data_IF_260594689682
#
_entry.id   IF_260594689682
#
_cell.length_a   1.000
_cell.length_b   1.000
_cell.length_c   1.000
_cell.angle_alpha   90.00
_cell.angle_beta   90.00
_cell.angle_gamma   90.00
#
_symmetry.space_group_name_H-M   'P 1'
#
loop_
_entity.id
_entity.type
_entity.pdbx_description
1 polymer ?
#
# COMPACT_ATOMS: atom_id res chain seq x y z
N UNK A 1 4.65 21.36 -9.46
CA UNK A 1 5.54 20.71 -10.54
C UNK A 1 5.36 19.05 -10.22
N UNK A 2 5.38 18.06 -10.75
CA UNK A 2 5.10 16.87 -10.20
C UNK A 2 6.58 16.06 -11.29
N UNK A 3 7.26 15.41 -9.76
CA UNK A 3 8.19 14.78 -10.33
C UNK A 3 8.30 13.35 -9.37
N UNK A 4 8.42 12.19 -10.15
CA UNK A 4 8.92 11.35 -9.40
C UNK A 4 10.29 10.89 -9.87
N UNK A 5 10.99 10.40 -8.24
CA UNK A 5 12.42 9.63 -8.25
C UNK A 5 12.72 8.84 -8.97
N UNK A 6 13.77 8.49 -9.54
CA UNK A 6 13.93 6.79 -10.00
C UNK A 6 13.74 5.67 -8.55
N UNK A 7 13.75 4.71 -8.80
CA UNK A 7 13.86 3.30 -7.56
C UNK A 7 15.36 3.68 -6.63
N UNK A 8 14.93 4.41 -5.68
CA UNK A 8 16.13 4.30 -4.16
C UNK A 8 15.46 3.47 -3.46
N UNK A 9 17.60 3.21 -2.89
CA UNK A 9 16.93 2.74 -1.56
C UNK A 9 16.13 3.16 -0.22
N UNK A 10 15.59 2.57 0.55
CA UNK A 10 14.67 2.69 1.99
C UNK A 10 15.43 3.36 2.33
N UNK A 11 16.57 3.63 2.34
CA UNK A 11 17.74 4.97 3.29
C UNK A 11 17.68 5.84 2.99
N UNK A 12 17.45 6.25 1.42
CA UNK A 12 17.48 7.59 1.20
C UNK A 12 15.99 8.08 0.77
N UNK A 13 15.34 7.46 1.26
CA UNK A 13 13.90 8.03 1.07
C UNK A 13 13.66 9.64 1.70
N UNK A 14 14.22 9.68 3.12
CA UNK A 14 14.26 10.54 4.18
C UNK A 14 14.32 11.90 3.73
N UNK A 15 15.21 11.80 2.50
CA UNK A 15 15.27 13.15 1.46
C UNK A 15 14.71 13.70 0.88
N UNK A 16 13.39 13.08 0.45
CA UNK A 16 12.47 13.13 -0.64
C UNK A 16 11.05 12.89 0.31
N UNK A 17 10.65 11.95 1.26
CA UNK A 17 9.74 11.77 1.87
C UNK A 17 10.09 11.82 3.68
N UNK A 18 10.27 13.33 4.03
CA UNK A 18 10.27 13.60 5.37
C UNK A 18 9.42 13.32 6.32
N UNK A 19 8.33 12.96 6.43
CA UNK A 19 7.32 12.40 7.54
C UNK A 19 8.22 10.49 7.68
N UNK A 20 7.63 10.50 9.27
CA UNK A 20 7.59 9.24 9.37
C UNK A 20 6.63 8.51 9.52
N UNK A 21 7.02 7.22 8.72
CA UNK A 21 5.66 6.12 8.12
C UNK A 21 6.44 4.68 8.45
N UNK A 22 5.22 3.93 9.04
CA UNK A 22 5.72 2.58 9.27
C UNK A 22 5.74 1.50 7.88
N UNK A 23 6.52 0.52 7.90
CA UNK A 23 6.21 -0.09 6.90
C UNK A 23 6.00 -1.73 7.12
N UNK A 24 5.38 -3.00 6.28
CA UNK A 24 5.62 -4.19 6.70
C UNK A 24 6.74 -4.74 7.76
N UNK A 25 6.40 -5.17 8.46
CA UNK A 25 7.43 -6.13 9.28
C UNK A 25 7.27 -7.43 8.99
N UNK A 26 6.18 -7.92 8.40
CA UNK A 26 5.22 -9.62 7.80
C UNK A 26 4.87 -9.25 7.05
N UNK A 27 5.43 -10.30 6.12
CA UNK A 27 5.13 -10.43 4.31
C UNK A 27 4.63 -12.07 4.43
N UNK A 28 3.71 -12.79 3.40
CA UNK A 28 3.54 -14.00 3.35
C UNK A 28 4.05 -14.68 2.41
N UNK A 29 5.57 -14.17 2.23
CA UNK A 29 6.21 -14.50 1.56
C UNK A 29 7.40 -13.94 1.94
N UNK A 30 8.79 -14.68 1.24
CA UNK A 30 10.32 -14.49 1.26
C UNK A 30 10.45 -13.40 -0.21
N UNK A 31 11.01 -12.32 0.09
CA UNK A 31 10.95 -10.73 -0.80
C UNK A 31 12.57 -10.94 -1.15
N UNK A 32 12.55 -10.62 -2.28
CA UNK A 32 13.95 -9.82 -2.76
C UNK A 32 14.58 -8.77 -1.88
N UNK A 33 15.87 -9.26 -1.51
CA UNK A 33 16.94 -8.17 -0.47
C UNK A 33 17.15 -7.11 -1.10
N UNK A 34 16.30 -6.46 -2.42
CA UNK A 34 16.83 -5.00 -3.16
C UNK A 34 15.68 -4.35 -3.04
N UNK A 35 14.84 -4.12 -2.09
CA UNK A 35 13.64 -3.43 -1.95
C UNK A 35 14.14 -1.84 -1.82
N UNK A 36 13.11 -1.14 -3.12
CA UNK A 36 13.56 0.27 -3.58
C UNK A 36 12.16 0.55 -3.37
N UNK A 37 11.91 2.27 -2.51
CA UNK A 37 11.03 3.00 -3.08
C UNK A 37 11.08 4.11 -4.25
N UNK A 38 9.56 4.43 -4.54
CA UNK A 38 9.76 6.02 -5.52
C UNK A 38 9.28 6.98 -4.80
N UNK A 39 9.49 8.34 -4.85
CA UNK A 39 8.60 9.12 -4.35
C UNK A 39 7.93 10.01 -5.41
N UNK A 40 6.84 10.23 -5.43
CA UNK A 40 6.15 11.19 -6.55
C UNK A 40 5.89 12.55 -5.54
N UNK A 41 6.38 13.67 -5.70
CA UNK A 41 6.36 14.95 -5.26
C UNK A 41 5.36 15.42 -6.14
N UNK A 42 3.87 15.90 -5.20
CA UNK A 42 3.22 16.60 -6.81
C UNK A 42 3.12 18.04 -5.65
N UNK A 43 3.66 19.52 -6.50
CA UNK A 43 3.27 20.73 -6.13
C UNK A 43 4.65 21.01 -4.89
N UNK A 44 4.00 21.85 -3.94
CA UNK A 44 5.12 22.01 -2.79
C UNK A 44 5.33 21.08 -1.44
N UNK A 45 3.92 20.51 -1.24
CA UNK A 45 3.77 19.69 0.25
C UNK A 45 3.69 18.60 -0.05
N UNK A 46 3.25 18.13 -1.43
CA UNK A 46 2.63 16.63 -1.27
C UNK A 46 3.15 15.63 -1.54
N UNK A 47 3.50 14.58 -1.19
CA UNK A 47 4.48 13.88 -1.47
C UNK A 47 4.10 11.91 -1.04
N UNK A 48 4.04 11.36 -1.94
CA UNK A 48 3.47 9.85 -2.37
C UNK A 48 4.84 9.06 -2.18
N UNK A 49 5.04 7.76 -0.97
CA UNK A 49 5.95 7.17 -1.38
C UNK A 49 4.99 5.30 -1.56
N UNK A 50 5.87 4.98 -2.71
CA UNK A 50 5.25 3.89 -2.71
C UNK A 50 6.72 2.60 -2.88
N UNK A 51 6.60 1.45 -2.43
CA UNK A 51 7.83 0.60 -2.32
C UNK A 51 6.88 -0.59 -2.30
N UNK A 52 7.62 -1.49 -3.12
CA UNK A 52 7.23 -2.48 -3.66
C UNK A 52 7.87 -3.86 -3.47
N UNK A 53 7.69 -4.85 -2.27
CA UNK A 53 7.98 -6.11 -1.95
C UNK A 53 7.28 -7.03 -2.61
N UNK A 54 8.21 -7.30 -3.95
CA UNK A 54 8.47 -8.10 -4.73
C UNK A 54 9.31 -9.77 -3.86
N UNK A 55 8.34 -11.03 -4.47
CA UNK A 55 8.69 -12.43 -4.57
C UNK A 55 9.71 -12.71 -4.79
N UNK A 56 10.40 -13.65 -3.77
CA UNK A 56 11.75 -14.06 -4.47
C UNK A 56 11.54 -15.33 -5.30
N UNK A 57 11.07 -15.89 -5.25
CA UNK A 57 10.04 -17.05 -6.01
C UNK A 57 9.92 -16.66 -7.64
N UNK A 58 10.77 -17.34 -8.45
CA UNK A 58 10.97 -16.93 -9.89
C UNK A 58 9.33 -17.83 -10.44
N UNK A 59 8.90 -16.66 -10.86
CA UNK A 59 7.35 -17.43 -11.91
C UNK A 59 6.15 -16.81 -11.03
N UNK A 60 6.03 -16.39 -10.14
CA UNK A 60 5.04 -15.95 -9.26
C UNK A 60 5.58 -13.96 -9.45
N UNK A 61 4.30 -13.44 -9.60
CA UNK A 61 4.36 -11.99 -10.02
C UNK A 61 3.64 -11.59 -8.99
N UNK A 62 3.08 -12.21 -8.06
CA UNK A 62 2.28 -11.61 -6.81
C UNK A 62 2.94 -10.71 -5.89
N UNK A 63 2.73 -9.33 -5.50
CA UNK A 63 3.41 -8.78 -4.64
C UNK A 63 2.69 -7.52 -3.55
N UNK A 64 3.07 -7.69 -2.64
CA UNK A 64 2.53 -6.50 -2.05
C UNK A 64 3.11 -5.09 -2.27
N UNK A 65 2.61 -3.86 -2.77
CA UNK A 65 2.49 -2.57 -2.33
C UNK A 65 2.13 -2.18 -1.64
N UNK A 66 3.27 -1.08 -0.95
CA UNK A 66 2.86 0.00 0.22
C UNK A 66 2.70 1.29 -0.37
N UNK A 67 1.84 2.29 -0.46
CA UNK A 67 1.22 3.54 -0.58
C UNK A 67 1.25 3.99 0.45
N UNK A 68 2.20 5.42 0.54
CA UNK A 68 2.61 6.25 1.81
C UNK A 68 2.27 8.02 1.66
N UNK A 69 1.40 8.49 2.01
CA UNK A 69 1.00 9.75 1.40
C UNK A 69 0.74 10.64 2.47
N UNK A 70 1.32 12.12 2.80
CA UNK A 70 1.26 13.00 3.06
C UNK A 70 0.04 14.06 3.42
N UNK A 71 -1.16 13.64 2.48
CA UNK A 71 -2.05 14.35 2.32
C UNK A 71 -3.42 12.83 1.53
N UNK A 72 -4.19 13.43 1.13
CA UNK A 72 -5.88 12.38 1.05
C UNK A 72 -5.11 12.27 -0.57
N UNK A 73 -4.29 10.87 -0.76
CA UNK A 73 -3.93 10.70 -2.31
C UNK A 73 -5.61 10.03 -3.05
N UNK A 74 -5.43 8.40 -2.36
CA UNK A 74 -6.17 7.27 -2.72
C UNK A 74 -7.26 7.37 -2.02
N UNK A 75 -7.62 8.00 -0.77
CA UNK A 75 -8.08 8.06 0.61
C UNK A 75 -10.34 8.71 0.05
N UNK A 76 -10.13 9.93 -0.89
CA UNK A 76 -11.27 10.41 -1.31
C UNK A 76 -11.99 9.09 -2.34
N UNK A 77 -10.96 8.56 -3.30
CA UNK A 77 -11.68 7.74 -4.30
C UNK A 77 -12.39 6.47 -3.67
N UNK A 78 -11.63 6.00 -2.51
CA UNK A 78 -11.62 4.55 -2.01
C UNK A 78 -13.39 5.10 -1.17
N UNK A 79 -12.66 5.93 -0.20
CA UNK A 79 -13.52 5.93 1.02
C UNK A 79 -14.63 7.15 0.64
N UNK A 80 -14.74 8.21 0.60
CA UNK A 80 -15.71 9.03 0.08
C UNK A 80 -16.60 9.04 -0.63
N UNK A 81 -16.17 8.41 -2.06
CA UNK A 81 -16.93 7.59 -3.00
C UNK A 81 -17.61 6.11 -2.57
N UNK A 82 -17.16 5.69 -1.64
CA UNK A 82 -18.07 4.29 -1.13
C UNK A 82 -17.52 2.72 -2.13
N UNK A 83 -16.31 3.33 -2.82
CA UNK A 83 -15.77 2.41 -3.73
C UNK A 83 -15.13 1.24 -2.58
N UNK A 84 -15.50 0.65 -1.46
CA UNK A 84 -14.70 -0.11 -0.94
C UNK A 84 -16.28 -1.34 -0.35
N UNK A 85 -15.64 -2.09 -0.02
CA UNK A 85 -16.81 -3.38 0.19
C UNK A 85 -16.57 -3.46 1.59
N UNK A 86 -15.75 -3.75 2.78
CA UNK A 86 -15.55 -3.74 4.20
C UNK A 86 -15.50 -2.47 4.87
N UNK A 87 -15.89 -2.12 5.79
CA UNK A 87 -15.32 -0.78 6.87
C UNK A 87 -14.76 -2.40 8.10
N UNK A 88 -13.50 -2.32 8.47
CA UNK A 88 -13.16 -2.61 9.52
C UNK A 88 -12.08 -1.72 10.33
N UNK A 89 -11.33 -2.58 12.05
CA UNK A 89 -10.74 -1.65 13.18
C UNK A 89 -9.40 -2.19 12.87
N UNK A 90 -8.45 -1.78 13.00
CA UNK A 90 -6.91 -1.77 13.35
C UNK A 90 -6.66 -2.08 14.49
N UNK A 91 -5.74 -2.31 14.81
CA UNK A 91 -5.42 -3.13 16.47
C UNK A 91 -4.76 -1.83 17.27
N UNK A 92 -4.44 -0.45 16.69
CA UNK A 92 -4.34 0.81 16.84
C UNK A 92 -5.71 1.42 16.93
N UNK A 93 -6.88 0.95 16.59
CA UNK A 93 -8.47 1.44 16.64
C UNK A 93 -8.12 2.67 15.51
N UNK A 94 -7.42 2.77 14.16
CA UNK A 94 -7.91 3.09 13.36
C UNK A 94 -9.10 2.55 12.00
N UNK A 95 -10.00 3.34 11.48
CA UNK A 95 -10.40 2.56 10.43
C UNK A 95 -9.64 2.71 9.56
N UNK A 96 -10.48 0.70 9.04
CA UNK A 96 -9.29 0.41 7.79
C UNK A 96 -10.63 0.34 6.71
N UNK A 97 -10.72 0.51 5.68
CA UNK A 97 -11.72 -0.08 4.58
C UNK A 97 -10.84 -0.80 3.28
N UNK A 98 -11.51 -2.39 3.12
CA UNK A 98 -11.21 -2.90 2.22
C UNK A 98 -12.12 -3.07 0.66
N UNK A 99 -10.99 -3.05 0.06
CA UNK A 99 -12.03 -2.91 -1.61
C UNK A 99 -10.91 -4.68 -1.93
N UNK A 100 -11.72 -5.69 -2.43
CA UNK A 100 -11.31 -6.65 -3.11
C UNK A 100 -11.08 -6.16 -5.24
N UNK A 101 -10.95 -7.12 -5.72
CA UNK A 101 -10.27 -7.25 -6.66
C UNK A 101 -11.65 -6.69 -7.58
N UNK A 102 -11.79 -6.16 -8.52
CA UNK A 102 -12.67 -5.62 -9.75
C UNK A 102 -12.53 -6.06 -10.71
N UNK A 103 -13.68 -7.57 -10.86
CA UNK A 103 -13.90 -8.32 -12.39
C UNK A 103 -14.19 -7.13 -13.41
N UNK A 104 -14.42 -6.21 -13.39
CA UNK A 104 -15.30 -5.55 -14.34
C UNK A 104 -13.89 -4.10 -15.05
N UNK A 105 -12.96 -3.73 -14.05
CA UNK A 105 -12.31 -2.60 -14.49
C UNK A 105 -11.21 -3.40 -15.50
N UNK A 106 -11.00 -2.97 -16.18
CA UNK A 106 -10.08 -3.09 -17.33
C UNK A 106 -8.26 -2.12 -16.95
N UNK A 107 -8.05 -2.75 -15.57
CA UNK A 107 -7.24 -2.29 -14.76
C UNK A 107 -5.70 -3.46 -14.47
N UNK A 108 -5.14 -2.95 -13.80
CA UNK A 108 -4.61 -3.92 -12.81
C UNK A 108 -5.52 -4.82 -11.49
N UNK A 109 -5.52 -5.92 -11.67
CA UNK A 109 -6.49 -6.21 -10.73
C UNK A 109 -5.71 -6.43 -9.25
N UNK A 110 -6.30 -5.90 -8.12
CA UNK A 110 -5.59 -5.89 -6.91
C UNK A 110 -6.70 -5.69 -6.25
N UNK A 111 -6.38 -6.55 -4.60
CA UNK A 111 -7.45 -5.74 -3.61
C UNK A 111 -6.43 -4.98 -2.91
N UNK A 112 -6.96 -3.99 -1.94
CA UNK A 112 -6.54 -2.92 -0.71
C UNK A 112 -6.95 -2.82 0.08
N UNK A 113 -6.30 -2.47 0.91
CA UNK A 113 -7.10 -1.91 2.53
C UNK A 113 -5.95 -0.49 2.68
N UNK A 114 -7.16 -0.13 2.90
CA UNK A 114 -6.99 1.89 2.74
C UNK A 114 -7.18 2.32 4.37
N UNK A 115 -6.20 2.98 4.83
CA UNK A 115 -6.63 3.98 6.05
C UNK A 115 -5.82 4.86 6.20
N UNK A 116 -6.34 5.49 7.63
CA UNK A 116 -5.41 7.09 7.65
C UNK A 116 -4.66 6.77 9.19
N UNK A 117 -3.76 7.34 9.29
CA UNK A 117 -3.16 7.38 10.97
C UNK A 117 -2.90 9.01 11.17
N UNK A 118 -3.16 9.76 11.54
CA UNK A 118 -2.56 11.55 11.67
C UNK A 118 -3.46 11.72 10.83
N UNK A 119 -2.34 12.55 9.67
CA UNK A 119 -2.12 12.95 8.64
C UNK A 119 -1.60 12.02 7.47
N UNK A 120 -1.31 10.72 7.92
CA UNK A 120 -0.28 9.76 7.11
C UNK A 120 -1.36 9.03 6.47
N UNK A 121 -1.47 9.05 5.15
CA UNK A 121 -2.52 7.95 4.81
C UNK A 121 -1.65 6.70 4.12
N UNK A 122 -2.24 5.63 4.06
CA UNK A 122 -1.50 4.54 3.72
C UNK A 122 -2.56 3.40 3.11
N UNK A 123 -2.00 2.89 1.79
CA UNK A 123 -2.29 2.24 0.95
C UNK A 123 -1.33 0.81 1.15
N UNK A 124 -2.20 -0.35 1.84
CA UNK A 124 -1.91 -1.68 1.01
C UNK A 124 -2.63 -2.50 -0.19
N UNK A 125 -1.87 -2.49 -1.30
CA UNK A 125 -2.30 -3.19 -2.34
C UNK A 125 -1.93 -4.83 -2.57
N UNK A 126 -2.39 -6.24 -2.65
CA UNK A 126 -2.21 -7.15 -3.12
C UNK A 126 -2.49 -7.17 -4.77
N UNK A 127 -1.34 -7.19 -5.63
CA UNK A 127 -1.12 -7.12 -6.94
C UNK A 127 -1.22 -8.59 -7.27
N UNK A 128 -1.55 -8.29 -8.42
CA UNK A 128 -1.62 -10.07 -9.53
C UNK A 128 -1.46 -11.33 -8.28
N UNK A 129 -2.52 -10.97 -7.41
CA UNK A 129 -2.74 -12.05 -6.09
C UNK A 129 -3.62 -13.43 -7.36
N UNK A 130 -2.92 -14.67 -7.47
CA UNK A 130 -3.89 -15.81 -7.92
C UNK A 130 -4.87 -16.41 -6.96
N UNK A 131 -4.61 -15.94 -5.87
CA UNK A 131 -5.42 -16.34 -4.84
C UNK A 131 -6.89 -15.40 -4.99
N UNK A 132 -8.56 -15.94 -5.26
CA UNK A 132 -9.23 -15.85 -5.51
C UNK A 132 -10.07 -15.89 -3.77
N UNK A 133 -9.60 -16.62 -3.18
CA UNK A 133 -10.17 -16.54 -1.51
C UNK A 133 -10.36 -15.25 -1.23
N UNK A 134 -11.40 -14.19 -1.36
CA UNK A 134 -11.17 -12.84 -0.30
C UNK A 134 -11.03 -12.97 1.02
N UNK A 135 -11.79 -13.70 1.57
CA UNK A 135 -11.06 -13.90 2.95
C UNK A 135 -9.44 -13.69 3.22
N UNK A 136 -8.82 -14.78 2.57
CA UNK A 136 -7.57 -14.82 2.79
C UNK A 136 -7.28 -13.84 2.22
N UNK A 137 -7.17 -12.89 1.05
CA UNK A 137 -6.21 -11.80 0.65
C UNK A 137 -7.01 -10.95 1.80
N UNK A 138 -8.02 -10.78 2.45
CA UNK A 138 -8.29 -9.50 3.71
C UNK A 138 -7.45 -9.55 4.63
N UNK A 139 -7.40 -11.03 5.06
CA UNK A 139 -6.63 -11.64 6.60
C UNK A 139 -5.34 -11.61 6.12
N UNK A 140 -4.58 -11.31 5.40
CA UNK A 140 -3.02 -11.50 5.11
C UNK A 140 -2.79 -9.61 5.01
N UNK A 141 -3.80 -9.02 4.05
CA UNK A 141 -3.61 -7.40 4.57
C UNK A 141 -4.12 -6.67 5.61
N UNK A 142 -4.64 -7.28 6.39
CA UNK A 142 -5.68 -6.86 7.88
C UNK A 142 -4.13 -7.49 8.87
N UNK A 143 -3.29 -8.34 8.50
CA UNK A 143 -2.28 -9.22 9.52
C UNK A 143 -1.20 -8.33 9.56
N UNK A 144 -0.66 -7.74 7.92
CA UNK A 144 0.15 -6.91 7.53
C UNK A 144 0.12 -5.80 7.96
N UNK A 145 -0.94 -5.04 7.82
CA UNK A 145 -1.35 -3.70 8.71
C UNK A 145 -1.06 -3.20 9.84
N UNK A 146 -1.82 -4.46 11.06
CA UNK A 146 -1.53 -4.48 12.15
C UNK A 146 0.09 -4.63 12.81
N UNK A 147 1.02 -5.24 12.12
CA UNK A 147 2.12 -5.28 12.30
C UNK A 147 3.18 -4.59 11.85
N UNK A 148 2.82 -3.85 11.24
CA UNK A 148 3.68 -2.87 10.78
C UNK A 148 4.16 -1.70 11.47
N UNK A 149 5.52 -1.43 11.25
CA UNK A 149 6.83 -0.65 12.21
C UNK A 149 7.39 0.47 11.60
#
# INVERSE_FOLDING_TARGET
MDHVTDPIPLKEIPKYFSVKFKVPAFLPYDITSDVKGEVRTIGKKNAVLTIKYKQQEPGRNEYIELNVANFPYSFPNIVEEKRFQEQMKLNNGALAYFKNKDDFERGEEFATLIWKEKEIEYQLLYRNVQENDEDVIKQNLLYIANNMK
#
